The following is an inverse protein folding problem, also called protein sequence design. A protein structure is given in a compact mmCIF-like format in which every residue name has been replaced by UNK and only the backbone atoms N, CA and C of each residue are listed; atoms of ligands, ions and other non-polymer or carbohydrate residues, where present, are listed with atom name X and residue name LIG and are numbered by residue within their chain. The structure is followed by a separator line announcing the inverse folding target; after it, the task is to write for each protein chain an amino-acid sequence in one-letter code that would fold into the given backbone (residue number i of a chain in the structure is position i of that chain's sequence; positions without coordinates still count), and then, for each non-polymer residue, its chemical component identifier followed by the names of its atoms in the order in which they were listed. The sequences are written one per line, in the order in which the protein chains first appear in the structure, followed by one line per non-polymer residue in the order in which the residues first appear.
data_IF_843864755726
#
_entry.id   IF_843864755726
#
_cell.length_a   1.000
_cell.length_b   1.000
_cell.length_c   1.000
_cell.angle_alpha   90.00
_cell.angle_beta   90.00
_cell.angle_gamma   90.00
#
_symmetry.space_group_name_H-M   'P 1'
#
loop_
_entity.id
_entity.type
_entity.pdbx_description
1 polymer ?
#
# COMPACT_ATOMS: atom_id res chain seq x y z
N UNK A 1 25.50 5.66 -57.19
CA UNK A 1 24.52 5.19 -56.76
C UNK A 1 24.12 4.66 -55.28
N UNK A 2 24.25 5.47 -54.05
CA UNK A 2 23.55 5.96 -53.16
C UNK A 2 22.39 4.16 -52.75
N UNK A 3 22.74 3.64 -51.68
CA UNK A 3 21.75 3.46 -51.01
C UNK A 3 22.31 3.60 -49.18
N UNK A 4 21.99 5.06 -48.79
CA UNK A 4 21.81 5.62 -47.32
C UNK A 4 21.01 4.84 -46.65
N UNK A 5 20.83 3.55 -45.83
CA UNK A 5 20.51 2.71 -45.17
C UNK A 5 19.81 3.66 -44.17
N UNK A 6 19.31 4.47 -43.95
CA UNK A 6 18.57 4.93 -42.84
C UNK A 6 17.92 3.98 -42.03
N UNK A 7 18.26 3.28 -40.90
CA UNK A 7 18.15 2.12 -39.94
C UNK A 7 17.86 3.27 -39.47
N UNK A 8 16.54 4.05 -39.25
CA UNK A 8 15.40 4.68 -38.51
C UNK A 8 15.15 3.36 -37.29
N UNK A 9 16.41 3.67 -36.50
CA UNK A 9 15.94 2.64 -34.85
C UNK A 9 13.94 3.21 -34.29
N UNK A 10 13.14 2.71 -34.72
CA UNK A 10 12.28 3.15 -34.26
C UNK A 10 12.26 2.46 -32.56
N UNK A 11 12.48 3.65 -31.89
CA UNK A 11 13.00 3.47 -30.81
C UNK A 11 11.14 3.06 -30.27
N UNK A 12 10.85 1.89 -30.06
CA UNK A 12 9.79 0.88 -29.32
C UNK A 12 8.87 2.58 -28.43
N UNK A 13 7.76 2.69 -29.00
CA UNK A 13 7.45 3.55 -27.41
C UNK A 13 7.34 2.74 -26.20
N UNK A 14 7.70 3.26 -25.28
CA UNK A 14 8.13 2.85 -23.79
C UNK A 14 6.75 2.50 -23.28
N UNK A 15 6.09 1.81 -23.54
CA UNK A 15 4.92 0.73 -22.95
C UNK A 15 5.91 0.26 -21.37
N UNK A 16 5.08 0.59 -20.38
CA UNK A 16 5.49 -0.34 -19.85
C UNK A 16 5.56 -1.33 -19.40
N UNK A 17 6.13 -2.40 -19.82
CA UNK A 17 6.22 -3.79 -19.98
C UNK A 17 5.68 -4.29 -18.32
N UNK A 18 4.85 -4.65 -18.07
CA UNK A 18 4.52 -5.59 -16.34
C UNK A 18 5.72 -6.33 -16.06
N UNK A 19 5.73 -6.36 -14.74
CA UNK A 19 7.07 -7.11 -14.14
C UNK A 19 6.03 -8.62 -14.17
N UNK A 20 7.04 -9.71 -14.21
CA UNK A 20 6.50 -10.80 -14.48
C UNK A 20 6.36 -10.85 -12.55
N UNK A 21 4.95 -11.71 -12.29
CA UNK A 21 5.01 -12.00 -10.89
C UNK A 21 5.41 -13.53 -10.59
N UNK A 22 5.79 -14.12 -11.53
CA UNK A 22 6.10 -15.56 -10.69
C UNK A 22 7.46 -16.33 -9.77
N UNK A 23 7.58 -16.81 -9.01
CA UNK A 23 7.97 -17.17 -7.90
C UNK A 23 9.84 -16.60 -7.89
N UNK A 24 10.36 -17.23 -8.85
CA UNK A 24 11.68 -17.00 -9.39
C UNK A 24 11.92 -15.55 -9.63
N UNK A 25 11.17 -14.69 -10.15
CA UNK A 25 11.00 -12.92 -10.87
C UNK A 25 11.16 -12.57 -9.54
N UNK A 26 10.45 -12.78 -8.34
CA UNK A 26 10.01 -12.09 -6.84
C UNK A 26 11.22 -12.55 -6.10
N UNK A 27 12.18 -13.16 -6.80
CA UNK A 27 13.14 -13.91 -5.66
C UNK A 27 12.47 -15.05 -4.42
N UNK A 28 11.78 -15.16 -4.62
CA UNK A 28 11.13 -16.84 -4.26
C UNK A 28 11.36 -18.33 -4.60
N UNK A 29 11.05 -19.13 -3.32
CA UNK A 29 11.07 -20.32 -4.24
C UNK A 29 10.20 -20.80 -3.29
N UNK A 30 9.98 -22.57 -3.44
CA UNK A 30 9.33 -23.50 -3.09
C UNK A 30 9.33 -23.62 -1.74
N UNK A 31 10.31 -23.43 -1.02
CA UNK A 31 10.89 -22.98 0.29
C UNK A 31 10.55 -21.93 0.89
N UNK A 32 9.77 -21.26 0.37
CA UNK A 32 9.75 -19.80 0.89
C UNK A 32 7.84 -20.30 1.75
N UNK A 33 7.44 -19.25 2.62
CA UNK A 33 6.56 -19.82 3.12
C UNK A 33 4.96 -19.17 2.51
N UNK A 34 3.93 -19.70 2.26
CA UNK A 34 2.71 -19.48 1.56
C UNK A 34 2.35 -18.45 1.75
N UNK A 35 2.69 -17.57 3.30
CA UNK A 35 2.39 -16.20 3.57
C UNK A 35 3.24 -15.47 2.42
N UNK A 36 4.75 -15.46 2.27
CA UNK A 36 5.54 -15.17 2.01
C UNK A 36 5.03 -14.77 0.45
N UNK A 37 4.94 -15.96 -0.54
CA UNK A 37 4.54 -16.22 -1.54
C UNK A 37 3.53 -15.30 -1.94
N UNK A 38 1.83 -15.34 -1.16
CA UNK A 38 1.11 -14.55 -1.51
C UNK A 38 1.09 -13.08 -1.09
N UNK A 39 2.42 -12.27 -0.07
CA UNK A 39 2.83 -10.79 -0.19
C UNK A 39 3.16 -10.41 -1.29
N UNK A 40 4.37 -11.34 -1.47
CA UNK A 40 5.07 -10.52 -2.50
C UNK A 40 4.16 -10.89 -4.22
N UNK A 41 3.62 -11.75 -4.21
CA UNK A 41 2.94 -11.82 -5.56
C UNK A 41 1.45 -10.61 -5.60
N UNK A 42 0.91 -10.48 -4.27
CA UNK A 42 0.25 -9.34 -4.16
C UNK A 42 0.57 -7.80 -4.37
N UNK A 43 2.27 -7.97 -3.67
CA UNK A 43 2.71 -6.67 -3.48
C UNK A 43 3.25 -6.37 -5.60
N UNK A 44 3.65 -7.38 -6.15
CA UNK A 44 3.89 -6.98 -7.66
C UNK A 44 2.80 -7.31 -8.53
N UNK A 45 1.85 -7.83 -8.38
CA UNK A 45 0.32 -7.48 -9.04
C UNK A 45 0.03 -5.74 -8.61
N UNK A 46 0.13 -5.18 -7.35
CA UNK A 46 -0.28 -3.76 -6.94
C UNK A 46 0.60 -3.01 -7.90
N UNK A 47 1.56 -3.47 -8.10
CA UNK A 47 2.82 -2.26 -8.84
C UNK A 47 2.47 -2.54 -10.20
N UNK A 48 1.86 -3.65 -10.94
CA UNK A 48 1.47 -4.19 -12.37
C UNK A 48 0.06 -3.57 -12.42
N UNK A 49 -0.65 -2.64 -11.64
CA UNK A 49 -2.21 -1.93 -11.45
C UNK A 49 -2.96 -3.50 -11.77
N UNK A 50 -2.75 -5.11 -11.18
CA UNK A 50 -3.36 -5.48 -11.49
C UNK A 50 -4.25 -5.77 -10.21
N UNK A 51 -4.83 -5.02 -9.65
CA UNK A 51 -5.24 -4.39 -7.98
C UNK A 51 -6.18 -5.78 -7.73
N UNK A 52 -7.35 -6.47 -8.69
CA UNK A 52 -8.10 -7.51 -8.29
C UNK A 52 -7.35 -8.84 -7.74
N UNK A 53 -5.47 -9.30 -8.53
CA UNK A 53 -5.42 -10.33 -8.44
C UNK A 53 -4.49 -10.03 -7.19
N UNK A 54 -4.14 -8.75 -7.04
CA UNK A 54 -3.15 -8.12 -5.66
C UNK A 54 -3.97 -8.37 -4.24
N UNK A 55 -5.51 -8.12 -4.49
CA UNK A 55 -6.24 -8.34 -3.51
C UNK A 55 -6.54 -9.79 -2.96
N UNK A 56 -6.96 -10.51 -4.27
CA UNK A 56 -6.94 -12.16 -3.80
C UNK A 56 -5.68 -12.49 -3.76
N UNK A 57 -4.52 -12.66 -3.10
CA UNK A 57 -3.07 -13.14 -2.86
C UNK A 57 -3.21 -12.20 -1.44
N UNK A 58 -3.73 -11.15 -1.63
CA UNK A 58 -3.33 -10.59 0.29
C UNK A 58 -5.05 -11.33 1.29
N UNK A 59 -5.97 -11.21 0.34
CA UNK A 59 -7.24 -12.09 0.96
C UNK A 59 -6.71 -13.63 1.17
N UNK A 60 -6.06 -14.39 0.37
CA UNK A 60 -5.50 -15.68 0.47
C UNK A 60 -4.42 -15.65 1.97
N UNK A 61 -3.66 -14.83 2.16
CA UNK A 61 -2.60 -14.84 3.01
C UNK A 61 -3.25 -14.27 4.53
N UNK A 62 -4.10 -13.45 4.57
CA UNK A 62 -5.27 -13.37 5.79
C UNK A 62 -5.54 -14.45 6.48
N UNK A 63 -6.25 -15.50 5.20
CA UNK A 63 -6.44 -16.59 5.72
C UNK A 63 -5.39 -17.86 6.40
N UNK A 64 -4.53 -17.46 6.32
CA UNK A 64 -3.30 -18.60 6.12
C UNK A 64 -2.95 -18.52 8.16
N UNK A 65 -2.20 -19.86 8.66
CA UNK A 65 -1.87 -19.75 10.53
C UNK A 65 -0.37 -19.33 9.94
N UNK A 66 0.27 -18.64 10.23
CA UNK A 66 1.49 -18.02 9.91
C UNK A 66 2.54 -18.98 10.85
N UNK A 67 3.89 -18.66 10.40
CA UNK A 67 5.14 -20.22 10.87
C UNK A 67 6.28 -19.81 11.59
N UNK A 68 5.94 -18.65 12.05
CA UNK A 68 7.22 -17.58 12.28
C UNK A 68 6.80 -16.46 12.83
N UNK A 69 7.60 -15.46 12.86
CA UNK A 69 7.58 -13.89 13.46
C UNK A 69 7.31 -13.14 11.90
N UNK A 70 8.29 -13.33 11.37
CA UNK A 70 8.59 -12.81 9.66
C UNK A 70 6.95 -13.40 8.96
N UNK A 71 6.32 -14.33 9.46
CA UNK A 71 4.90 -14.51 9.02
C UNK A 71 4.13 -13.49 9.30
N UNK A 72 4.01 -13.22 11.08
CA UNK A 72 3.43 -12.94 11.76
C UNK A 72 3.27 -10.96 11.37
N UNK A 73 4.39 -10.96 10.90
CA UNK A 73 4.81 -9.13 10.50
C UNK A 73 4.22 -8.89 8.92
N UNK A 74 3.93 -9.87 8.15
CA UNK A 74 3.46 -9.90 6.86
C UNK A 74 1.91 -9.88 6.80
N UNK A 75 1.62 -10.91 7.93
CA UNK A 75 0.06 -10.99 8.25
C UNK A 75 -0.38 -9.41 8.73
N UNK A 76 0.04 -8.49 9.61
CA UNK A 76 -0.21 -7.04 10.09
C UNK A 76 0.00 -6.03 8.57
N UNK A 77 1.35 -6.30 7.98
CA UNK A 77 1.11 -5.70 6.96
C UNK A 77 0.11 -5.90 6.01
N UNK A 78 -0.38 -6.97 5.74
CA UNK A 78 -1.78 -6.92 4.90
C UNK A 78 -2.86 -6.55 5.33
N UNK A 79 -2.98 -6.39 6.77
CA UNK A 79 -3.83 -5.14 7.12
C UNK A 79 -4.29 -3.83 6.75
N UNK A 80 -2.68 -3.40 6.70
CA UNK A 80 -2.46 -2.27 6.38
C UNK A 80 -2.94 -1.79 4.77
N UNK A 81 -2.57 -2.78 3.92
CA UNK A 81 -2.72 -2.93 2.13
C UNK A 81 -4.16 -3.32 2.03
N UNK A 82 -4.85 -4.23 2.46
CA UNK A 82 -6.26 -4.74 2.54
C UNK A 82 -7.17 -3.11 2.71
N UNK A 83 -6.44 -2.46 3.86
CA UNK A 83 -7.06 -1.57 4.21
C UNK A 83 -7.32 -0.34 3.37
N UNK A 84 -6.13 0.36 2.88
CA UNK A 84 -5.76 0.67 1.60
C UNK A 84 -6.78 0.11 0.43
N UNK A 85 -6.81 -1.13 -0.02
CA UNK A 85 -7.52 -1.30 -1.08
C UNK A 85 -8.99 -1.29 -1.25
N UNK A 86 -9.69 -1.36 -0.14
CA UNK A 86 -10.94 -1.29 0.57
C UNK A 86 -11.52 -0.04 0.41
N UNK A 87 -10.43 0.94 1.02
CA UNK A 87 -10.92 2.69 1.39
C UNK A 87 -11.18 3.18 -0.08
N UNK A 88 -10.38 3.07 -1.20
CA UNK A 88 -10.77 3.34 -2.70
C UNK A 88 -11.22 2.60 -3.30
N UNK A 89 -11.80 1.37 -3.18
CA UNK A 89 -12.48 0.11 -4.15
C UNK A 89 -11.70 -0.37 -4.69
N UNK A 90 -10.10 -0.16 -4.84
CA UNK A 90 -8.89 -1.29 -5.64
C UNK A 90 -8.96 -2.36 -5.88
N UNK A 91 -9.38 -2.88 -7.09
CA UNK A 91 -9.90 -4.57 -6.41
C UNK A 91 -10.64 -5.25 -6.36
N UNK A 92 -11.39 -4.54 -5.32
CA UNK A 92 -12.33 -4.90 -3.96
C UNK A 92 -13.69 -3.63 -4.69
N UNK A 93 -14.79 -3.92 -3.74
CA UNK A 93 -16.02 -2.83 -3.52
C UNK A 93 -15.38 -2.20 -2.26
N UNK A 94 -15.89 -0.56 -2.65
CA UNK A 94 -15.56 -0.14 -1.77
C UNK A 94 -16.37 -0.05 -0.40
N UNK A 95 -15.48 -0.11 0.76
CA UNK A 95 -15.99 -0.75 2.05
C UNK A 95 -15.18 0.58 3.19
N UNK A 96 -15.30 2.06 3.62
CA UNK A 96 -14.33 2.55 4.20
C UNK A 96 -14.16 2.29 5.78
N UNK A 97 -15.83 1.92 6.20
CA UNK A 97 -15.23 1.01 7.29
C UNK A 97 -14.75 0.08 7.43
N UNK A 98 -14.84 -1.03 6.84
CA UNK A 98 -13.72 -2.20 6.91
C UNK A 98 -12.30 -1.67 7.17
N UNK A 99 -12.02 -1.10 6.18
CA UNK A 99 -10.98 0.24 5.99
C UNK A 99 -10.04 0.46 7.05
N UNK A 100 -10.95 1.48 7.62
CA UNK A 100 -10.82 1.75 9.15
C UNK A 100 -10.29 0.84 10.22
N UNK A 101 -11.51 -0.44 10.04
CA UNK A 101 -11.16 -1.30 11.07
C UNK A 101 -9.88 -1.96 10.82
N UNK A 102 -9.51 -1.93 9.75
CA UNK A 102 -8.17 -3.22 9.59
C UNK A 102 -7.02 -2.38 9.39
N UNK A 103 -6.80 -0.71 9.90
CA UNK A 103 -5.91 0.24 9.88
C UNK A 103 -5.58 0.02 11.54
N UNK A 104 -6.54 0.43 11.73
CA UNK A 104 -7.11 0.15 13.55
C UNK A 104 -6.36 -1.21 13.93
N UNK A 105 -6.58 -2.23 13.44
CA UNK A 105 -5.94 -3.45 13.82
C UNK A 105 -4.45 -3.41 13.51
N UNK A 106 -4.07 -2.96 12.18
CA UNK A 106 -2.69 -2.55 11.99
C UNK A 106 -1.53 -2.05 12.97
N UNK A 107 -2.39 -1.01 13.82
CA UNK A 107 -1.70 -0.07 14.57
C UNK A 107 -1.73 -1.04 16.19
N UNK A 108 -2.39 -1.42 16.43
CA UNK A 108 -2.62 -2.26 17.51
C UNK A 108 -1.16 -3.38 17.68
N UNK A 109 -1.51 -3.77 16.26
CA UNK A 109 -0.76 -5.00 15.91
C UNK A 109 0.93 -4.47 15.83
N UNK A 110 1.08 -2.92 15.84
CA UNK A 110 2.56 -2.42 15.32
C UNK A 110 2.95 -1.75 14.72
N UNK A 111 2.16 -1.83 13.47
CA UNK A 111 2.08 -1.06 12.20
C UNK A 111 1.73 0.29 11.79
N UNK A 112 2.41 0.94 13.06
CA UNK A 112 2.22 2.29 13.10
C UNK A 112 1.89 2.89 11.71
N UNK A 113 2.62 2.73 10.60
CA UNK A 113 2.18 3.40 9.15
C UNK A 113 1.26 3.78 8.97
N UNK A 114 0.11 2.88 9.66
CA UNK A 114 -1.30 2.92 9.38
C UNK A 114 -2.55 4.21 9.73
N UNK A 115 -1.28 4.74 10.58
CA UNK A 115 -1.45 6.54 11.31
C UNK A 115 -1.74 7.26 9.96
N UNK A 116 -0.80 6.59 9.23
CA UNK A 116 -0.95 8.34 8.08
C UNK A 116 -2.60 7.65 7.30
N UNK A 117 -2.83 6.88 7.08
CA UNK A 117 -4.12 6.34 6.38
C UNK A 117 -5.13 6.58 7.51
N UNK A 118 -4.85 6.54 8.75
CA UNK A 118 -6.44 6.84 9.64
C UNK A 118 -6.32 8.81 9.46
N UNK A 119 -5.22 9.08 9.63
CA UNK A 119 -5.03 10.37 9.57
C UNK A 119 -5.74 11.17 8.17
N UNK A 120 -5.45 10.75 7.15
CA UNK A 120 -5.97 10.88 5.79
C UNK A 120 -7.51 10.82 5.70
N UNK A 121 -8.38 9.35 6.03
CA UNK A 121 -9.46 9.08 6.13
C UNK A 121 -10.61 10.11 6.92
N UNK A 122 -9.65 10.33 7.88
CA UNK A 122 -10.67 11.64 9.44
C UNK A 122 -10.57 12.83 8.48
N UNK A 123 -9.55 13.25 7.99
CA UNK A 123 -9.33 14.85 7.98
C UNK A 123 -9.16 15.45 6.48
N UNK A 124 -9.67 14.18 5.46
CA UNK A 124 -10.23 14.73 3.91
C UNK A 124 -11.83 15.34 4.33
N UNK A 125 -11.78 16.71 4.32
CA UNK A 125 -13.46 16.79 4.23
C UNK A 125 -14.81 16.21 3.34
N UNK A 126 -14.06 16.03 1.99
CA UNK A 126 -15.18 15.20 1.14
C UNK A 126 -14.94 14.03 1.44
N UNK A 127 -14.30 13.08 2.34
CA UNK A 127 -14.50 11.97 2.51
C UNK A 127 -16.18 11.75 3.95
N UNK A 128 -16.71 10.61 3.61
CA UNK A 128 -17.99 10.50 4.99
C UNK A 128 -17.21 10.07 5.92
N UNK A 129 -16.14 10.11 6.07
CA UNK A 129 -15.79 9.54 7.40
C UNK A 129 -14.86 10.87 8.08
N UNK A 130 -14.77 11.77 7.92
CA UNK A 130 -14.61 13.39 8.22
C UNK A 130 -14.69 13.30 9.50
N UNK A 131 -14.06 13.64 10.50
CA UNK A 131 -13.67 13.58 12.11
C UNK A 131 -12.39 14.50 12.33
N UNK A 132 -13.24 16.02 12.35
CA UNK A 132 -11.78 16.08 13.12
C UNK A 132 -10.92 16.05 14.50
N UNK A 133 -11.84 16.03 15.38
CA UNK A 133 -10.74 15.18 16.87
C UNK A 133 -9.83 13.95 16.13
N UNK A 134 -10.53 13.05 15.72
CA UNK A 134 -9.67 11.47 15.61
C UNK A 134 -8.89 12.00 13.83
N UNK A 135 -8.81 12.62 13.46
CA UNK A 135 -8.03 13.32 12.39
C UNK A 135 -7.28 14.00 13.10
N UNK A 136 -6.68 14.92 13.93
CA UNK A 136 -6.08 15.59 14.81
C UNK A 136 -4.94 14.80 15.24
N UNK A 137 -5.44 13.59 16.08
CA UNK A 137 -5.05 12.67 16.57
C UNK A 137 -4.16 11.43 15.56
N UNK A 138 -4.58 11.20 14.96
CA UNK A 138 -3.67 10.62 14.29
C UNK A 138 -2.88 11.12 12.61
N UNK A 139 -3.28 12.20 12.30
CA UNK A 139 -2.27 13.00 11.89
C UNK A 139 -0.82 14.00 12.89
N UNK A 140 -1.08 13.64 13.95
CA UNK A 140 0.19 14.45 14.79
C UNK A 140 0.65 13.01 15.14
N UNK A 141 0.48 11.70 15.64
CA UNK A 141 1.31 10.43 15.52
C UNK A 141 1.77 10.24 14.05
N UNK A 142 1.01 10.31 12.72
CA UNK A 142 1.39 10.26 11.83
C UNK A 142 2.70 10.82 11.50
N UNK A 143 2.93 12.63 11.80
CA UNK A 143 3.90 12.92 11.86
C UNK A 143 5.18 12.70 12.50
N UNK A 144 4.82 12.23 14.05
CA UNK A 144 5.89 11.66 14.41
C UNK A 144 6.77 10.60 14.08
N UNK A 145 6.13 9.64 13.76
CA UNK A 145 6.46 8.42 13.03
C UNK A 145 7.37 8.63 11.94
N UNK A 146 6.80 9.49 10.33
CA UNK A 146 7.11 9.90 9.83
C UNK A 146 8.64 10.98 9.88
N UNK A 147 8.52 12.25 10.79
CA UNK A 147 10.09 12.66 11.50
C UNK A 147 10.98 11.77 11.85
N UNK A 148 10.58 10.73 12.59
CA UNK A 148 11.40 9.45 13.07
C UNK A 148 12.18 8.36 12.26
N UNK A 149 12.16 8.71 11.30
CA UNK A 149 12.35 7.91 9.34
C UNK A 149 13.78 8.28 9.23
N UNK A 150 14.82 7.31 9.14
CA UNK A 150 16.24 7.82 9.02
C UNK A 150 16.15 8.49 7.27
N UNK A 151 15.34 8.27 6.54
CA UNK A 151 14.80 8.73 5.65
C UNK A 151 13.27 9.30 5.17
N UNK A 152 12.43 10.30 5.59
CA UNK A 152 10.77 10.48 5.78
C UNK A 152 10.92 11.09 4.35
N UNK A 153 9.20 9.83 4.08
CA UNK A 153 8.77 10.44 2.57
C UNK A 153 7.76 12.11 2.62
N UNK A 154 8.45 12.84 2.41
CA UNK A 154 8.29 14.10 1.98
C UNK A 154 7.17 14.43 1.80
N UNK A 155 6.29 13.49 0.39
CA UNK A 155 5.30 13.43 0.31
C UNK A 155 4.14 13.61 1.05
N UNK A 156 4.57 12.68 2.22
CA UNK A 156 3.40 12.06 3.14
C UNK A 156 3.20 13.28 4.24
N UNK A 157 4.61 13.72 4.85
CA UNK A 157 4.62 14.47 5.47
C UNK A 157 3.79 15.69 5.24
N UNK A 158 4.30 16.39 3.91
CA UNK A 158 3.35 17.85 3.03
C UNK A 158 1.95 17.68 3.29
N UNK A 159 1.48 16.14 3.10
CA UNK A 159 -0.01 15.94 3.36
C UNK A 159 -0.56 16.17 4.32
N UNK A 160 0.39 15.27 5.24
CA UNK A 160 0.31 15.48 7.28
C UNK A 160 0.10 16.80 7.58
N UNK A 161 0.98 17.61 7.13
CA UNK A 161 1.24 18.96 7.55
C UNK A 161 -0.23 19.67 6.62
N UNK A 162 -0.34 19.58 5.41
CA UNK A 162 -1.28 20.51 5.00
C UNK A 162 -3.07 19.85 5.64
N UNK A 163 -3.09 18.36 6.05
CA UNK A 163 -4.27 18.41 7.12
C UNK A 163 -4.18 18.82 8.40
N UNK A 164 -3.01 18.99 9.02
CA UNK A 164 -2.99 19.51 10.57
C UNK A 164 -3.36 21.03 10.06
N UNK A 165 -2.42 21.85 8.85
CA UNK A 165 -3.21 23.18 8.54
C UNK A 165 -4.36 23.07 8.77
N UNK A 166 -5.41 22.68 7.84
CA UNK A 166 -6.54 22.87 7.64
C UNK A 166 -7.31 22.27 9.17
N UNK A 167 -6.95 21.68 10.10
CA UNK A 167 -7.42 21.33 11.07
C UNK A 167 -7.37 22.27 12.26
N UNK A 168 -6.44 23.12 12.15
CA UNK A 168 -5.83 24.30 12.98
C UNK A 168 -6.97 25.79 12.66
N UNK A 169 -7.53 25.66 11.76
CA UNK A 169 -8.74 26.69 11.08
C UNK A 169 -9.62 26.26 12.16
#
# INVERSE_FOLDING_TARGET
MRIIVLIIFCLPLYGLTKESCDLDSIGLSDQSSEIEKHFYTGTCHYRNEDYQLSVKSWEMLAKLDPVGDEDEELKVDVLNNLGYMKFFGYGTAEDKSTAIDYWTQAILLGHYEAEYHLCHAYADIEEPTYDKSKARKHCEKAKLIYNGKDSPDTEILDSIEKYLRKLGK
#
